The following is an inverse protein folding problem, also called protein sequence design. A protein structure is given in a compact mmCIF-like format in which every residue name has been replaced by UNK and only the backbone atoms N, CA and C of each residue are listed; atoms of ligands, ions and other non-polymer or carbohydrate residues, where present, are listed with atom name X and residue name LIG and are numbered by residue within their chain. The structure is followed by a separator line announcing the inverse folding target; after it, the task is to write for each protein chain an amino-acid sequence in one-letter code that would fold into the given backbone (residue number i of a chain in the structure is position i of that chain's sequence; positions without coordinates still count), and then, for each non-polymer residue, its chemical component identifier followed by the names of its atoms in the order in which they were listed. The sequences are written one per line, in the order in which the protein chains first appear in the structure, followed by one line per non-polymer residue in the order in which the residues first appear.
data_IF_836179128600
#
_entry.id   IF_836179128600
#
_cell.length_a   1.000
_cell.length_b   1.000
_cell.length_c   1.000
_cell.angle_alpha   90.00
_cell.angle_beta   90.00
_cell.angle_gamma   90.00
#
_symmetry.space_group_name_H-M   'P 1'
#
loop_
_entity.id
_entity.type
_entity.pdbx_description
1 polymer ?
#
# COMPACT_ATOMS: atom_id res chain seq x y z
N UNK A 1 13.24 -21.69 12.64
CA UNK A 1 12.63 -22.49 13.06
C UNK A 1 11.85 -22.96 13.65
N UNK A 2 10.61 -23.99 13.90
CA UNK A 2 10.38 -24.22 15.11
C UNK A 2 10.21 -23.35 16.70
N UNK A 3 9.81 -22.38 16.97
CA UNK A 3 10.29 -22.02 18.14
C UNK A 3 9.42 -23.29 19.55
N UNK A 4 10.71 -23.33 20.28
CA UNK A 4 10.41 -24.42 21.25
C UNK A 4 10.89 -23.59 22.99
N UNK A 5 11.27 -22.39 22.75
CA UNK A 5 12.00 -21.66 23.75
C UNK A 5 10.91 -21.79 25.06
N UNK A 6 11.49 -21.34 26.27
CA UNK A 6 10.64 -21.13 27.37
C UNK A 6 10.06 -19.31 27.34
N UNK A 7 8.46 -19.28 27.22
CA UNK A 7 7.44 -18.51 27.83
C UNK A 7 6.27 -18.54 28.45
N UNK A 8 6.07 -17.70 29.52
CA UNK A 8 5.10 -17.87 29.96
C UNK A 8 3.72 -17.33 29.30
N UNK A 9 2.42 -17.26 30.17
CA UNK A 9 1.13 -17.16 30.12
C UNK A 9 0.70 -15.80 30.18
N UNK A 10 1.30 -14.66 30.44
CA UNK A 10 1.09 -13.33 30.93
C UNK A 10 1.28 -12.66 29.44
N UNK A 11 0.33 -12.56 28.69
CA UNK A 11 -0.07 -11.93 27.42
C UNK A 11 -0.06 -10.59 27.29
N UNK A 12 0.55 -9.72 26.75
CA UNK A 12 1.34 -8.88 25.94
C UNK A 12 1.44 -8.26 24.95
N UNK A 13 1.57 -8.90 23.92
CA UNK A 13 1.79 -8.77 22.56
C UNK A 13 0.73 -9.61 21.80
N UNK A 14 -0.22 -8.77 20.89
CA UNK A 14 -1.17 -9.24 19.84
C UNK A 14 -0.26 -10.29 18.51
N UNK A 15 -0.73 -10.85 17.64
CA UNK A 15 -0.38 -11.20 16.67
C UNK A 15 -1.35 -12.29 15.50
N UNK A 16 -1.05 -12.34 14.60
CA UNK A 16 -1.61 -13.20 14.00
C UNK A 16 -1.88 -14.47 13.46
N UNK A 17 -1.72 -15.43 13.94
CA UNK A 17 -2.03 -16.65 13.46
C UNK A 17 -2.43 -17.32 11.76
N UNK A 18 -1.62 -17.03 11.07
CA UNK A 18 -2.36 -17.37 9.15
C UNK A 18 -2.04 -18.59 8.90
N UNK A 19 -1.72 -19.46 9.60
CA UNK A 19 -1.71 -20.72 9.49
C UNK A 19 -0.93 -22.52 9.98
N UNK A 20 -0.81 -23.03 9.94
CA UNK A 20 -0.52 -24.39 11.13
C UNK A 20 0.60 -25.53 9.92
N UNK A 21 1.24 -26.26 10.53
CA UNK A 21 1.57 -27.28 9.65
C UNK A 21 2.15 -28.29 10.11
N UNK A 22 3.13 -29.22 10.46
CA UNK A 22 3.65 -30.04 10.30
C UNK A 22 5.21 -30.69 9.78
N UNK A 23 6.45 -30.54 10.49
CA UNK A 23 7.65 -30.66 10.15
C UNK A 23 8.49 -31.50 11.10
N UNK A 24 9.03 -32.37 10.72
CA UNK A 24 9.49 -33.59 11.27
C UNK A 24 9.33 -34.02 12.56
N UNK A 25 7.38 -34.35 12.06
CA UNK A 25 6.77 -34.73 13.86
C UNK A 25 7.04 -33.60 14.67
N UNK A 26 6.68 -32.49 14.15
CA UNK A 26 7.04 -31.34 14.98
C UNK A 26 5.55 -30.08 14.09
N UNK A 27 4.19 -30.56 15.09
CA UNK A 27 3.29 -29.47 14.75
C UNK A 27 3.82 -27.62 15.39
N UNK A 28 3.04 -26.77 14.52
CA UNK A 28 3.50 -25.44 14.39
C UNK A 28 2.10 -24.69 14.37
N UNK A 29 2.29 -23.40 14.60
CA UNK A 29 1.32 -22.40 14.32
C UNK A 29 2.21 -21.49 13.42
N UNK A 30 2.06 -20.93 12.14
CA UNK A 30 2.69 -20.05 11.31
C UNK A 30 2.03 -18.52 12.37
N UNK A 31 3.35 -18.03 12.72
CA UNK A 31 2.40 -16.48 13.17
C UNK A 31 2.76 -14.85 12.56
N UNK A 32 2.32 -14.60 12.06
CA UNK A 32 2.26 -13.28 11.44
C UNK A 32 2.80 -12.38 12.34
N UNK A 33 3.81 -11.84 13.01
CA UNK A 33 4.26 -10.78 13.94
C UNK A 33 4.34 -9.16 13.06
N UNK A 34 4.52 -7.94 13.88
CA UNK A 34 4.44 -6.75 13.06
C UNK A 34 5.47 -5.93 13.73
N UNK A 35 7.11 -6.63 13.57
CA UNK A 35 8.09 -6.46 13.77
C UNK A 35 9.12 -5.93 12.43
N UNK A 36 8.78 -5.80 11.45
CA UNK A 36 9.06 -6.16 10.08
C UNK A 36 9.69 -7.05 9.61
N UNK A 37 9.87 -7.17 8.44
CA UNK A 37 10.61 -8.50 7.91
C UNK A 37 11.58 -8.78 7.72
N UNK A 38 12.56 -8.20 8.40
CA UNK A 38 14.11 -8.40 9.04
C UNK A 38 14.21 -9.19 10.38
N UNK A 39 12.86 -9.58 10.92
CA UNK A 39 12.66 -9.62 12.27
C UNK A 39 12.11 -11.61 11.74
N UNK A 40 12.67 -12.88 12.43
CA UNK A 40 12.19 -14.10 12.61
C UNK A 40 12.46 -14.73 10.73
N UNK A 41 11.53 -15.22 10.23
CA UNK A 41 11.51 -16.07 9.06
C UNK A 41 10.56 -14.69 8.35
N UNK A 42 11.35 -13.33 7.75
CA UNK A 42 10.40 -12.70 6.83
C UNK A 42 9.53 -12.23 7.33
N UNK A 43 8.97 -11.76 8.77
CA UNK A 43 8.32 -11.11 10.26
C UNK A 43 7.47 -11.97 10.51
N UNK A 44 8.05 -13.55 10.59
CA UNK A 44 7.33 -14.43 10.91
C UNK A 44 8.05 -15.35 12.14
N UNK A 45 6.82 -15.93 12.52
CA UNK A 45 7.68 -17.27 13.45
C UNK A 45 6.77 -18.31 13.62
N UNK A 46 7.37 -19.78 13.50
CA UNK A 46 6.90 -21.16 13.72
C UNK A 46 6.76 -21.17 15.22
N UNK A 47 5.69 -21.07 15.61
CA UNK A 47 5.62 -21.87 17.12
C UNK A 47 4.97 -23.07 17.12
N UNK A 48 5.74 -23.82 18.46
CA UNK A 48 4.57 -25.03 18.78
C UNK A 48 3.52 -24.79 18.86
N UNK A 49 3.08 -25.87 18.51
CA UNK A 49 1.62 -26.11 18.34
C UNK A 49 1.42 -27.70 18.87
N UNK A 50 -0.09 -27.75 19.52
CA UNK A 50 -0.57 -28.99 20.01
C UNK A 50 0.23 -29.41 21.45
N UNK A 51 0.72 -28.91 21.96
CA UNK A 51 1.53 -29.49 23.27
C UNK A 51 0.33 -30.21 24.13
N UNK A 52 0.53 -31.41 24.52
CA UNK A 52 -0.32 -32.46 24.78
C UNK A 52 -0.27 -31.94 26.50
N UNK A 53 0.65 -30.97 27.09
CA UNK A 53 0.49 -30.75 28.73
C UNK A 53 -0.20 -29.43 29.08
N UNK A 54 -0.73 -28.67 28.18
CA UNK A 54 -1.46 -27.23 28.36
C UNK A 54 -2.23 -26.67 27.24
N UNK A 55 -3.34 -26.10 27.73
CA UNK A 55 -4.73 -25.67 27.19
C UNK A 55 -4.63 -24.25 26.88
N UNK A 56 -3.41 -24.08 27.21
CA UNK A 56 -2.99 -22.55 27.09
C UNK A 56 -2.37 -22.25 25.68
N UNK A 57 -1.87 -23.55 24.71
CA UNK A 57 -0.61 -23.16 23.99
C UNK A 57 0.61 -23.12 24.13
N UNK A 58 1.38 -22.97 23.70
CA UNK A 58 2.77 -22.00 23.35
C UNK A 58 2.55 -20.63 23.91
N UNK A 59 3.39 -19.90 24.51
CA UNK A 59 3.38 -18.58 25.18
C UNK A 59 1.70 -17.97 24.95
N UNK A 60 0.82 -18.68 25.67
CA UNK A 60 -0.59 -18.59 25.69
C UNK A 60 -1.22 -18.37 24.34
N UNK A 61 -0.73 -18.23 23.18
CA UNK A 61 -1.50 -18.15 22.17
C UNK A 61 -3.10 -18.83 21.81
N UNK A 62 -3.24 -19.57 22.61
CA UNK A 62 -4.77 -19.98 22.58
C UNK A 62 -5.98 -19.46 23.76
N UNK A 63 -5.13 -18.32 24.12
CA UNK A 63 -6.17 -17.83 25.86
C UNK A 63 -7.00 -16.54 25.39
N UNK A 64 -6.46 -15.92 24.59
CA UNK A 64 -7.43 -14.95 23.81
C UNK A 64 -7.76 -14.57 22.35
N UNK A 65 -7.90 -15.55 21.96
CA UNK A 65 -8.08 -15.66 20.03
C UNK A 65 -9.41 -15.43 19.70
N UNK A 66 -9.48 -14.45 18.59
CA UNK A 66 -10.42 -13.68 17.99
C UNK A 66 -10.22 -13.88 16.80
N UNK A 67 -11.35 -13.90 15.85
CA UNK A 67 -11.47 -13.54 14.17
C UNK A 67 -12.97 -12.76 13.57
N UNK A 68 -12.59 -12.57 12.65
CA UNK A 68 -13.57 -11.32 12.41
C UNK A 68 -14.56 -12.18 11.64
N UNK A 69 -15.88 -12.01 11.63
CA UNK A 69 -17.12 -12.66 10.89
C UNK A 69 -17.56 -11.61 9.40
N UNK A 70 -17.32 -12.10 8.28
CA UNK A 70 -17.99 -11.52 7.04
C UNK A 70 -19.41 -11.65 6.92
N UNK A 71 -19.92 -11.10 7.10
CA UNK A 71 -21.74 -11.44 7.27
C UNK A 71 -22.06 -10.70 5.69
N UNK A 72 -21.86 -10.14 5.02
CA UNK A 72 -21.71 -9.24 3.80
C UNK A 72 -21.62 -11.08 2.48
N UNK A 73 -22.04 -11.02 1.63
CA UNK A 73 -21.76 -12.05 0.74
C UNK A 73 -20.43 -11.32 -0.20
N UNK A 74 -19.29 -12.13 -0.16
CA UNK A 74 -18.74 -12.08 -1.13
C UNK A 74 -19.02 -11.98 -2.65
N UNK A 75 -18.75 -10.83 -3.19
CA UNK A 75 -18.99 -10.56 -4.72
C UNK A 75 -18.83 -11.84 -5.25
N UNK A 76 -19.24 -12.40 -6.39
CA UNK A 76 -19.05 -13.69 -7.00
C UNK A 76 -17.61 -13.35 -7.44
N UNK A 77 -17.13 -14.69 -6.88
CA UNK A 77 -15.28 -15.10 -7.17
C UNK A 77 -15.55 -14.42 -8.54
N UNK A 78 -14.49 -12.81 -8.32
CA UNK A 78 -15.01 -12.68 -10.54
C UNK A 78 -14.11 -13.75 -10.92
N UNK A 79 -14.31 -14.62 -11.74
CA UNK A 79 -13.48 -15.05 -12.53
C UNK A 79 -12.16 -14.08 -13.46
N UNK A 80 -11.47 -14.95 -13.38
CA UNK A 80 -9.60 -14.39 -13.55
C UNK A 80 -10.32 -12.71 -14.02
N UNK A 81 -10.29 -12.05 -13.44
CA UNK A 81 -10.11 -10.19 -13.97
C UNK A 81 -10.11 -10.19 -15.06
N UNK A 82 -10.64 -9.88 -16.15
CA UNK A 82 -10.33 -9.81 -17.45
C UNK A 82 -9.36 -8.64 -17.19
N UNK A 83 -7.82 -8.73 -17.15
CA UNK A 83 -6.66 -7.81 -17.60
C UNK A 83 -7.42 -6.11 -17.06
N UNK A 84 -7.67 -5.96 -15.76
CA UNK A 84 -8.29 -4.47 -15.97
C UNK A 84 -8.37 -3.96 -17.18
N UNK A 85 -9.48 -3.09 -17.45
CA UNK A 85 -9.66 -2.06 -18.88
C UNK A 85 -8.42 -1.34 -18.16
N UNK A 86 -6.83 -1.30 -19.62
CA UNK A 86 -6.06 -0.37 -19.51
C UNK A 86 -6.52 1.14 -18.93
N UNK A 87 -6.71 1.26 -17.75
CA UNK A 87 -7.18 2.66 -17.18
C UNK A 87 -6.71 3.84 -18.37
N UNK A 88 -7.46 4.43 -18.75
CA UNK A 88 -6.15 5.30 -19.82
C UNK A 88 -5.78 6.48 -19.35
N UNK A 89 -4.44 6.59 -19.89
CA UNK A 89 -3.83 7.40 -18.78
C UNK A 89 -4.43 8.54 -18.98
N UNK A 90 -4.05 9.21 -17.57
CA UNK A 90 -5.03 10.88 -17.27
C UNK A 90 -4.13 12.17 -18.68
N UNK A 91 -5.01 12.18 -19.20
CA UNK A 91 -5.31 13.95 -20.00
C UNK A 91 -4.69 14.79 -19.48
N UNK A 92 -3.93 15.87 -19.86
CA UNK A 92 -3.76 16.52 -18.75
C UNK A 92 -4.04 18.00 -19.90
N UNK A 93 -3.34 18.03 -20.51
CA UNK A 93 -3.93 18.53 -21.94
C UNK A 93 -3.55 17.94 -23.32
N UNK A 94 -3.70 18.89 -24.53
CA UNK A 94 -3.51 18.71 -25.79
C UNK A 94 -2.21 18.11 -26.39
N UNK A 95 -1.25 18.11 -25.43
CA UNK A 95 0.18 17.60 -25.97
C UNK A 95 0.55 16.47 -24.47
N UNK A 96 0.43 16.34 -23.31
CA UNK A 96 0.71 15.73 -22.29
C UNK A 96 -0.37 14.95 -21.56
N UNK A 97 0.02 13.59 -21.19
CA UNK A 97 -0.48 12.64 -20.14
C UNK A 97 0.41 11.91 -19.28
N UNK A 98 -0.13 11.44 -18.00
CA UNK A 98 0.12 11.04 -16.88
C UNK A 98 -0.52 9.52 -17.06
N UNK A 99 0.63 8.85 -16.36
CA UNK A 99 0.18 7.40 -16.25
C UNK A 99 -1.19 7.40 -15.66
N UNK A 100 -2.09 6.44 -15.64
CA UNK A 100 -3.02 5.79 -15.16
C UNK A 100 -3.02 6.22 -13.40
N UNK A 101 -4.39 7.05 -13.11
CA UNK A 101 -4.54 6.96 -11.38
C UNK A 101 -3.08 8.18 -11.23
N UNK A 102 -2.89 8.45 -11.99
CA UNK A 102 -1.90 10.33 -11.60
C UNK A 102 -2.99 11.38 -11.85
N UNK A 103 -2.97 12.50 -11.17
CA UNK A 103 -3.19 13.58 -10.82
C UNK A 103 -1.85 14.50 -11.76
N UNK A 104 -2.41 15.46 -13.42
CA UNK A 104 -2.11 16.53 -13.69
C UNK A 104 -2.09 17.72 -12.78
N UNK A 105 -0.83 18.36 -12.24
CA UNK A 105 -0.30 19.20 -11.79
C UNK A 105 0.53 20.11 -12.95
N UNK A 106 0.22 21.33 -12.59
CA UNK A 106 1.23 22.59 -13.76
C UNK A 106 2.30 23.05 -13.51
N UNK A 107 3.53 22.76 -13.74
CA UNK A 107 4.69 23.00 -13.58
C UNK A 107 5.34 24.30 -13.59
N UNK A 108 4.42 24.94 -15.35
CA UNK A 108 5.30 26.35 -15.60
C UNK A 108 3.62 27.01 -16.36
N UNK A 109 3.27 27.90 -15.68
CA UNK A 109 2.26 28.72 -15.89
C UNK A 109 2.27 29.66 -16.16
N UNK A 110 1.79 30.63 -17.28
CA UNK A 110 1.74 31.92 -17.90
C UNK A 110 0.58 32.32 -18.60
N UNK A 111 0.23 33.18 -18.15
CA UNK A 111 -1.19 34.20 -18.22
C UNK A 111 -2.51 33.18 -18.30
N UNK A 112 -2.52 31.93 -17.51
CA UNK A 112 -3.38 31.25 -16.99
C UNK A 112 -3.34 30.13 -18.36
N UNK A 113 -2.18 30.11 -18.93
CA UNK A 113 -1.94 28.33 -19.40
C UNK A 113 -1.13 27.89 -19.07
N UNK A 114 -1.21 26.62 -18.71
CA UNK A 114 -0.40 26.02 -18.59
C UNK A 114 0.60 25.29 -19.85
N UNK A 115 2.17 25.85 -19.16
CA UNK A 115 2.78 24.77 -20.22
C UNK A 115 3.71 23.70 -20.61
N UNK A 116 3.84 23.50 -19.29
CA UNK A 116 4.52 22.24 -18.75
C UNK A 116 3.46 21.43 -17.39
N UNK A 117 3.44 20.43 -17.76
CA UNK A 117 2.53 19.45 -16.37
C UNK A 117 3.22 18.19 -15.87
N UNK A 118 3.64 18.35 -14.63
CA UNK A 118 3.93 17.03 -13.94
C UNK A 118 2.64 16.28 -13.60
N UNK A 119 3.64 14.99 -13.08
CA UNK A 119 2.30 14.11 -12.95
C UNK A 119 2.49 13.88 -11.14
N UNK A 120 1.59 13.86 -10.46
CA UNK A 120 1.26 12.96 -9.04
C UNK A 120 0.71 11.74 -8.90
N UNK A 121 1.86 11.16 -8.62
CA UNK A 121 1.36 9.62 -8.11
C UNK A 121 0.41 9.48 -7.03
N UNK A 122 -0.92 9.65 -7.52
CA UNK A 122 -2.24 9.94 -6.61
C UNK A 122 -3.43 10.55 -7.63
N UNK A 123 -4.13 9.65 -7.11
CA UNK A 123 -5.83 10.11 -7.91
C UNK A 123 -6.03 11.47 -7.07
N UNK A 124 -6.91 12.73 -7.79
CA UNK A 124 -7.15 13.71 -7.06
C UNK A 124 -6.30 14.68 -6.27
N UNK A 125 -4.97 14.49 -6.42
CA UNK A 125 -3.95 15.19 -5.44
C UNK A 125 -3.86 16.39 -5.84
N UNK A 126 -4.03 17.19 -4.47
CA UNK A 126 -3.67 18.58 -4.73
C UNK A 126 -1.96 19.25 -4.91
N UNK A 127 -2.11 19.80 -5.77
CA UNK A 127 -0.84 20.32 -6.46
C UNK A 127 -0.12 21.72 -5.68
N UNK A 128 0.66 21.62 -5.11
CA UNK A 128 1.27 22.64 -4.40
C UNK A 128 2.01 23.84 -5.71
N UNK A 129 2.09 24.44 -4.55
CA UNK A 129 2.79 26.10 -5.11
C UNK A 129 3.93 25.58 -5.52
N UNK A 130 4.72 25.03 -4.97
CA UNK A 130 6.40 24.81 -5.12
C UNK A 130 6.27 24.30 -6.61
N UNK A 131 5.30 23.94 -7.02
CA UNK A 131 5.06 23.36 -8.52
C UNK A 131 6.04 21.58 -8.45
N UNK A 132 6.68 21.55 -7.79
CA UNK A 132 7.46 20.18 -7.27
C UNK A 132 6.85 18.81 -6.79
N UNK A 133 6.03 19.52 -5.73
CA UNK A 133 4.77 18.89 -4.75
C UNK A 133 3.96 17.98 -5.01
N UNK A 134 2.93 17.38 -4.33
CA UNK A 134 2.08 17.30 -4.50
C UNK A 134 1.65 16.24 -3.01
N UNK A 135 0.28 16.67 -2.89
CA UNK A 135 -0.50 16.23 -1.75
C UNK A 135 -1.58 15.31 -1.89
N UNK A 136 -1.48 13.89 -1.02
CA UNK A 136 -3.04 13.40 -1.32
C UNK A 136 -4.54 14.14 -0.71
N UNK A 137 -5.54 13.82 -1.47
CA UNK A 137 -6.71 14.71 -1.05
C UNK A 137 -7.07 14.82 -0.11
N UNK A 138 -6.95 13.59 0.84
CA UNK A 138 -6.89 13.64 2.22
C UNK A 138 -6.20 14.79 3.19
N UNK A 139 -4.95 14.97 2.46
CA UNK A 139 -4.18 16.11 3.50
C UNK A 139 -3.67 17.26 2.44
N UNK A 140 -4.43 18.14 2.29
CA UNK A 140 -4.54 19.05 0.64
C UNK A 140 -3.87 19.96 1.22
N UNK A 141 -3.48 20.20 2.78
CA UNK A 141 -2.47 21.69 2.52
C UNK A 141 -1.17 21.39 2.41
N UNK A 142 -0.55 21.68 1.61
CA UNK A 142 0.75 21.72 1.53
C UNK A 142 1.53 22.41 2.07
N UNK A 143 2.89 21.93 3.11
CA UNK A 143 4.08 22.62 4.35
C UNK A 143 4.68 22.93 3.18
N UNK A 144 5.38 23.43 2.53
CA UNK A 144 6.50 23.03 1.84
C UNK A 144 7.39 23.79 2.87
N UNK A 145 7.91 24.28 3.53
CA UNK A 145 9.03 24.51 4.59
C UNK A 145 9.26 23.25 5.26
N UNK A 146 8.51 22.41 5.29
CA UNK A 146 8.98 20.52 6.19
C UNK A 146 8.56 19.87 4.92
N UNK A 147 8.10 19.87 3.67
CA UNK A 147 7.93 18.65 3.15
C UNK A 147 6.91 18.28 3.37
N UNK A 148 5.85 18.45 3.88
CA UNK A 148 4.90 17.56 4.08
C UNK A 148 3.40 17.78 4.08
N UNK A 149 2.72 17.51 4.33
CA UNK A 149 1.01 18.11 3.92
C UNK A 149 0.00 17.29 5.12
N UNK A 150 -0.49 18.41 5.89
CA UNK A 150 -1.28 18.50 6.38
C UNK A 150 -2.99 18.16 6.04
N UNK A 151 -3.82 17.55 7.26
CA UNK A 151 -5.33 17.55 6.78
C UNK A 151 -6.39 18.99 7.25
N UNK A 152 -5.31 19.90 8.13
CA UNK A 152 -5.88 20.80 8.81
C UNK A 152 -4.45 21.61 9.38
N UNK A 153 -4.87 23.12 9.09
CA UNK A 153 -3.76 24.08 9.59
C UNK A 153 -3.20 23.79 10.94
N UNK A 154 -2.02 23.49 11.44
CA UNK A 154 -1.48 23.15 12.80
C UNK A 154 -2.03 22.02 13.15
N UNK A 155 -2.02 21.04 12.35
CA UNK A 155 -2.71 19.36 12.69
C UNK A 155 -1.35 18.82 12.74
N UNK A 156 -1.34 18.13 14.43
CA UNK A 156 -0.24 17.44 14.25
C UNK A 156 0.39 16.16 13.40
N UNK A 157 -0.58 15.83 12.60
CA UNK A 157 -0.47 14.71 12.21
C UNK A 157 -0.50 15.36 10.63
N UNK A 158 0.95 15.15 10.12
CA UNK A 158 1.66 15.26 8.96
C UNK A 158 1.77 13.89 7.79
N UNK A 159 2.02 14.11 6.49
CA UNK A 159 2.36 12.82 5.62
C UNK A 159 3.21 13.32 4.96
N UNK A 160 3.98 13.10 4.46
CA UNK A 160 5.25 13.53 3.94
C UNK A 160 4.57 13.58 2.02
N UNK A 161 5.24 14.85 1.66
CA UNK A 161 4.99 15.42 0.25
C UNK A 161 5.19 14.31 -0.90
N UNK A 162 4.85 13.88 -1.91
CA UNK A 162 4.95 13.04 -3.07
C UNK A 162 5.91 14.29 -4.00
N UNK A 163 6.65 13.55 -4.73
CA UNK A 163 7.06 14.28 -5.38
C UNK A 163 7.00 13.88 -7.23
N UNK A 164 6.58 15.12 -7.74
CA UNK A 164 6.03 14.76 -9.30
C UNK A 164 7.15 14.16 -10.18
N UNK A 165 6.26 13.39 -11.42
CA UNK A 165 7.25 13.61 -12.37
C UNK A 165 7.08 14.51 -13.33
N UNK A 166 7.54 13.98 -14.35
CA UNK A 166 7.36 14.96 -15.75
C UNK A 166 6.45 14.52 -16.36
N UNK A 167 5.39 15.34 -17.04
CA UNK A 167 4.39 14.31 -17.93
C UNK A 167 4.70 14.15 -19.64
N UNK A 168 4.27 12.68 -19.53
CA UNK A 168 5.02 12.55 -20.77
C UNK A 168 4.19 13.05 -22.02
N UNK A 169 4.61 13.58 -23.37
CA UNK A 169 4.37 14.20 -24.30
C UNK A 169 3.71 13.09 -25.18
N UNK A 170 2.47 13.30 -26.02
CA UNK A 170 1.66 12.40 -26.94
C UNK A 170 3.05 12.08 -27.90
N UNK A 171 3.68 12.76 -28.43
CA UNK A 171 4.43 12.29 -29.30
C UNK A 171 5.32 11.36 -28.74
N UNK A 172 6.14 11.11 -27.89
CA UNK A 172 7.01 10.42 -27.19
C UNK A 172 6.18 8.82 -27.11
N UNK A 173 4.76 8.64 -27.40
CA UNK A 173 3.89 7.04 -27.74
C UNK A 173 4.04 6.57 -28.97
N UNK A 174 5.27 7.47 -29.81
CA UNK A 174 4.85 6.64 -30.95
C UNK A 174 5.90 5.72 -31.41
N UNK A 175 5.83 4.95 -30.50
CA UNK A 175 6.97 3.35 -30.81
C UNK A 175 5.75 2.02 -30.27
N UNK A 176 4.95 2.05 -30.33
CA UNK A 176 4.03 0.63 -29.96
C UNK A 176 3.19 0.25 -31.05
N UNK A 177 3.37 -0.71 -32.15
CA UNK A 177 3.18 -1.16 -33.42
C UNK A 177 1.93 -0.58 -33.86
N UNK A 178 1.65 -0.05 -34.88
CA UNK A 178 0.77 0.28 -36.22
C UNK A 178 0.79 -1.34 -36.65
N UNK A 179 0.35 -2.64 -36.03
CA UNK A 179 0.27 -3.21 -37.11
C UNK A 179 -1.36 -3.17 -38.14
N UNK A 180 -0.56 -2.91 -39.50
CA UNK A 180 -1.37 -2.84 -40.60
C UNK A 180 -2.08 -4.13 -41.02
N UNK A 181 -3.48 -3.98 -40.82
CA UNK A 181 -4.35 -4.93 -41.19
C UNK A 181 -4.39 -4.63 -43.13
N UNK A 182 -3.81 -5.38 -43.69
CA UNK A 182 -4.32 -5.35 -45.32
C UNK A 182 -3.89 -6.90 -45.16
#
# INVERSE_FOLDING_TARGET
GIFNGICGTQLDHGVVAVGYGTENGKDYWIVRNSWGNQWGEEGYIRMERNLANTATGKCGIAIEASYPIKNGQNPPNPGPSPPSPIKPPTVCDNYYSCPESNTCCCVYEYYGYCFAWGCCPLEAATCCDDHYSCCPHDYPICNLNEGTCLMSKGNPMAVKALRRTPATPFWAHGSVGVKNNA
#
